data_IF_354361264052
#
_entry.id   IF_354361264052
#
_cell.length_a   1.000
_cell.length_b   1.000
_cell.length_c   1.000
_cell.angle_alpha   90.00
_cell.angle_beta   90.00
_cell.angle_gamma   90.00
#
_symmetry.space_group_name_H-M   'P 1'
#
loop_
_entity.id
_entity.type
_entity.pdbx_description
1 polymer ?
#
# COMPACT_ATOMS: atom_id res chain seq x y z
N UNK A 1 8.99 27.23 -24.77
CA UNK A 1 9.46 26.40 -26.06
C UNK A 1 9.98 27.29 -26.97
N UNK A 2 11.24 28.21 -27.74
CA UNK A 2 11.37 28.41 -28.80
C UNK A 2 10.88 27.72 -30.13
N UNK A 3 9.98 28.15 -30.58
CA UNK A 3 9.36 27.45 -31.92
C UNK A 3 10.73 27.68 -33.06
N UNK A 4 11.49 26.98 -33.13
CA UNK A 4 12.15 27.28 -34.51
C UNK A 4 11.19 26.68 -35.47
N UNK A 5 11.48 27.86 -36.34
CA UNK A 5 10.67 27.69 -37.99
C UNK A 5 11.02 26.53 -38.48
N UNK A 6 12.31 25.19 -38.21
CA UNK A 6 13.04 24.39 -38.47
C UNK A 6 11.54 23.11 -39.03
N UNK A 7 11.75 21.96 -39.85
CA UNK A 7 11.59 21.32 -39.80
C UNK A 7 11.68 19.81 -39.09
N UNK A 8 10.67 19.27 -38.66
CA UNK A 8 10.93 18.18 -37.48
C UNK A 8 11.98 17.48 -37.90
N UNK A 9 12.50 16.65 -38.82
CA UNK A 9 13.01 16.27 -39.64
C UNK A 9 14.44 16.89 -38.96
N UNK A 10 14.67 18.56 -39.77
CA UNK A 10 16.25 18.79 -39.71
C UNK A 10 16.45 19.22 -37.66
N UNK A 11 15.30 19.22 -36.78
CA UNK A 11 15.69 19.34 -35.08
C UNK A 11 16.00 18.82 -35.20
N UNK A 12 15.32 17.07 -35.15
CA UNK A 12 15.44 15.71 -35.20
C UNK A 12 17.62 15.41 -35.35
N UNK A 13 17.72 15.75 -36.46
CA UNK A 13 19.11 15.45 -37.12
C UNK A 13 20.29 16.25 -36.42
N UNK A 14 19.98 17.86 -36.05
CA UNK A 14 20.58 18.49 -35.65
C UNK A 14 20.77 18.00 -33.73
N UNK A 15 20.10 17.42 -33.08
CA UNK A 15 19.56 17.29 -31.63
C UNK A 15 20.39 15.96 -31.80
N UNK A 16 20.34 14.67 -32.90
CA UNK A 16 21.31 13.48 -32.98
C UNK A 16 22.50 14.37 -33.27
N UNK A 17 22.92 14.83 -33.75
CA UNK A 17 24.60 15.38 -34.08
C UNK A 17 25.22 15.99 -32.90
N UNK A 18 24.13 16.94 -32.00
CA UNK A 18 24.63 17.42 -30.83
C UNK A 18 24.89 16.28 -29.64
N UNK A 19 24.05 15.67 -29.40
CA UNK A 19 23.84 14.80 -28.93
C UNK A 19 25.37 13.62 -29.21
N UNK A 20 26.14 13.38 -29.99
CA UNK A 20 26.93 12.51 -30.94
C UNK A 20 26.72 11.37 -31.05
N UNK A 21 25.54 11.18 -31.38
CA UNK A 21 24.69 9.90 -31.58
C UNK A 21 25.38 9.53 -33.24
N UNK A 22 24.85 10.48 -33.95
CA UNK A 22 25.01 10.67 -35.67
C UNK A 22 26.33 11.73 -36.04
N UNK A 23 26.97 10.93 -36.89
CA UNK A 23 28.77 11.86 -37.35
C UNK A 23 29.54 11.10 -37.49
N UNK A 24 30.61 12.09 -37.78
CA UNK A 24 32.09 11.74 -38.42
C UNK A 24 32.59 11.21 -36.64
N UNK A 25 31.96 11.81 -35.96
CA UNK A 25 32.48 11.30 -34.09
C UNK A 25 31.96 10.56 -33.30
N UNK A 26 30.79 9.97 -34.21
CA UNK A 26 30.03 9.22 -33.19
C UNK A 26 30.73 7.97 -33.49
N UNK A 27 30.09 6.70 -32.05
CA UNK A 27 30.93 5.70 -32.27
C UNK A 27 30.24 4.76 -33.11
N UNK A 28 29.55 5.06 -34.44
CA UNK A 28 29.09 4.38 -35.54
C UNK A 28 29.72 4.60 -36.24
N UNK A 29 30.63 5.67 -36.72
CA UNK A 29 31.73 5.78 -37.83
C UNK A 29 32.84 5.49 -37.22
N UNK A 30 32.72 5.23 -36.09
CA UNK A 30 34.48 4.67 -35.36
C UNK A 30 34.84 3.20 -36.21
N UNK A 31 36.10 3.11 -36.20
CA UNK A 31 36.58 1.54 -37.00
C UNK A 31 36.62 0.62 -35.69
N UNK A 32 35.97 -0.41 -36.04
CA UNK A 32 36.29 -2.20 -35.17
C UNK A 32 37.37 -2.13 -33.97
N UNK A 33 38.52 -1.73 -34.79
CA UNK A 33 40.13 -1.51 -34.08
C UNK A 33 39.89 -0.70 -33.11
N UNK A 34 39.34 0.35 -33.46
CA UNK A 34 38.92 1.73 -32.23
C UNK A 34 38.15 1.40 -31.00
N UNK A 35 37.33 0.85 -31.58
CA UNK A 35 36.07 -0.06 -30.85
C UNK A 35 36.81 -0.72 -29.97
N UNK A 36 37.21 -1.96 -30.20
CA UNK A 36 37.60 -3.03 -29.33
C UNK A 36 38.96 -2.43 -28.51
N UNK A 37 39.85 -1.41 -28.75
CA UNK A 37 40.82 -0.83 -27.99
C UNK A 37 40.49 -0.15 -26.74
N UNK A 38 39.16 0.47 -27.10
CA UNK A 38 38.27 1.31 -25.60
C UNK A 38 38.90 2.61 -25.37
N UNK A 39 38.14 3.51 -25.21
CA UNK A 39 38.93 5.02 -24.09
C UNK A 39 38.71 4.50 -23.04
N UNK A 40 39.32 5.15 -21.88
CA UNK A 40 38.95 5.06 -20.72
C UNK A 40 37.86 5.49 -19.96
N UNK A 41 36.95 6.06 -20.51
CA UNK A 41 35.26 6.53 -20.13
C UNK A 41 34.16 6.06 -20.93
N UNK A 42 34.86 5.24 -22.18
CA UNK A 42 33.72 4.76 -23.60
C UNK A 42 32.29 4.12 -22.53
N UNK A 43 32.33 3.53 -21.70
CA UNK A 43 31.26 3.13 -21.14
C UNK A 43 30.66 4.16 -20.32
N UNK A 44 31.31 5.41 -19.67
CA UNK A 44 30.24 6.37 -19.22
C UNK A 44 29.57 7.04 -20.48
N UNK A 45 30.49 7.71 -21.47
CA UNK A 45 30.05 8.23 -22.63
C UNK A 45 29.07 7.70 -22.86
N UNK A 46 28.97 6.37 -23.22
CA UNK A 46 27.50 5.30 -23.75
C UNK A 46 26.34 5.86 -23.03
N UNK A 47 26.43 5.71 -21.86
CA UNK A 47 25.70 5.90 -20.56
C UNK A 47 25.08 7.37 -21.09
N UNK A 48 25.56 8.47 -21.23
CA UNK A 48 25.35 9.79 -21.78
C UNK A 48 24.40 10.22 -22.92
N UNK A 49 25.38 9.26 -23.64
CA UNK A 49 24.44 9.23 -25.08
C UNK A 49 23.01 8.52 -24.80
N UNK A 50 23.18 7.30 -24.51
CA UNK A 50 21.77 6.82 -23.89
C UNK A 50 20.91 8.21 -23.03
N UNK A 51 21.18 8.88 -22.19
CA UNK A 51 20.37 9.81 -21.81
C UNK A 51 19.87 10.53 -22.38
N UNK A 52 20.75 11.23 -23.16
CA UNK A 52 20.60 12.19 -24.50
C UNK A 52 19.67 11.65 -25.10
N UNK A 53 19.50 10.85 -26.04
CA UNK A 53 19.24 9.79 -26.58
C UNK A 53 17.65 10.11 -26.29
N UNK A 54 17.25 9.69 -24.84
CA UNK A 54 16.02 9.60 -24.30
C UNK A 54 15.33 10.67 -23.87
N UNK A 55 16.12 11.62 -23.51
CA UNK A 55 15.54 12.81 -23.55
C UNK A 55 15.45 13.51 -24.70
N UNK A 56 15.74 13.42 -26.32
CA UNK A 56 15.70 14.02 -27.53
C UNK A 56 14.18 13.24 -27.79
N UNK A 57 14.23 11.61 -27.40
CA UNK A 57 12.92 11.07 -27.83
C UNK A 57 11.48 11.75 -27.30
N UNK A 58 11.56 11.65 -25.53
CA UNK A 58 10.51 12.53 -25.01
C UNK A 58 10.45 14.04 -25.44
N UNK A 59 11.51 14.45 -25.71
CA UNK A 59 11.00 15.86 -26.43
C UNK A 59 10.87 16.31 -27.60
N UNK A 60 11.27 15.25 -29.05
CA UNK A 60 10.85 15.43 -29.75
C UNK A 60 9.24 14.75 -30.41
N UNK A 61 8.53 13.74 -29.35
CA UNK A 61 7.07 13.47 -29.51
C UNK A 61 6.38 14.76 -28.76
N UNK A 62 5.73 15.43 -29.83
CA UNK A 62 4.59 16.25 -29.58
C UNK A 62 3.41 15.63 -28.79
N UNK A 63 3.37 14.51 -29.31
CA UNK A 63 2.00 13.61 -29.52
C UNK A 63 1.37 12.90 -27.63
N UNK A 64 2.93 12.57 -27.04
CA UNK A 64 2.32 12.56 -25.23
C UNK A 64 2.05 13.65 -24.54
N UNK A 65 2.40 14.96 -24.90
CA UNK A 65 2.13 16.12 -24.56
C UNK A 65 0.47 16.86 -24.76
N UNK A 66 -0.08 16.85 -23.79
CA UNK A 66 -1.49 17.85 -24.17
C UNK A 66 -1.35 19.23 -23.68
N UNK A 67 -1.15 20.45 -24.42
CA UNK A 67 -0.72 21.92 -23.97
C UNK A 67 -1.74 21.96 -24.39
N UNK A 68 -2.38 23.39 -23.34
CA UNK A 68 -3.67 24.08 -23.43
C UNK A 68 -3.15 25.52 -23.25
N UNK A 69 -3.69 26.43 -24.22
CA UNK A 69 -3.34 27.74 -24.17
C UNK A 69 -3.83 28.87 -23.78
N UNK A 70 -3.93 29.12 -22.49
CA UNK A 70 -4.50 30.28 -22.13
C UNK A 70 -5.06 31.39 -22.79
N UNK A 71 -5.95 32.20 -22.56
CA UNK A 71 -6.54 33.11 -23.46
C UNK A 71 -6.09 34.45 -23.12
N UNK A 72 -5.54 34.43 -21.81
CA UNK A 72 -4.95 35.73 -21.21
C UNK A 72 -3.63 35.31 -20.64
N UNK A 73 -2.72 36.34 -20.71
CA UNK A 73 -1.38 35.96 -20.34
C UNK A 73 -1.44 36.22 -18.48
N UNK A 74 -1.13 35.05 -17.37
CA UNK A 74 -1.01 35.73 -16.27
C UNK A 74 -0.21 35.50 -15.70
N UNK A 75 0.60 36.36 -15.46
CA UNK A 75 2.14 36.71 -14.81
C UNK A 75 1.96 36.28 -13.52
N UNK A 76 3.20 35.55 -13.46
CA UNK A 76 3.65 35.09 -11.87
C UNK A 76 2.92 33.38 -11.48
N UNK A 77 1.32 33.29 -12.41
CA UNK A 77 0.37 31.78 -11.95
C UNK A 77 0.99 31.12 -12.56
N UNK A 78 1.24 29.62 -12.26
CA UNK A 78 1.31 28.51 -12.78
C UNK A 78 -0.37 27.90 -13.03
N UNK A 79 -0.76 27.94 -14.37
CA UNK A 79 -1.99 28.02 -14.72
C UNK A 79 -2.17 26.06 -14.61
N UNK A 80 -2.92 25.53 -13.38
CA UNK A 80 -2.72 24.23 -13.08
C UNK A 80 -4.00 23.39 -14.38
N UNK A 81 -3.27 22.44 -14.92
CA UNK A 81 -3.76 21.98 -16.47
C UNK A 81 -3.12 22.55 -17.77
N UNK A 82 -2.58 23.44 -17.26
CA UNK A 82 -1.90 23.75 -18.95
C UNK A 82 -0.92 22.73 -19.58
N UNK A 83 -0.25 21.78 -18.89
CA UNK A 83 0.24 20.82 -19.68
C UNK A 83 -0.08 19.35 -18.82
N UNK A 84 -0.34 18.26 -19.68
CA UNK A 84 -0.86 16.77 -19.21
C UNK A 84 -0.05 15.94 -20.01
N UNK A 85 -0.08 14.25 -19.20
CA UNK A 85 0.47 13.18 -20.09
C UNK A 85 -0.38 12.71 -20.12
N UNK A 86 -1.76 12.39 -21.24
CA UNK A 86 -2.45 11.85 -21.63
C UNK A 86 -2.81 10.37 -21.36
N UNK A 87 -1.57 9.77 -22.46
CA UNK A 87 -1.50 8.48 -22.50
C UNK A 87 -0.78 7.54 -20.93
N UNK A 88 0.25 8.53 -20.82
CA UNK A 88 0.68 7.84 -19.31
C UNK A 88 -0.29 7.89 -17.94
N UNK A 89 -1.43 9.04 -18.07
CA UNK A 89 -2.40 8.74 -16.80
C UNK A 89 -3.40 7.76 -17.08
N UNK A 90 -3.56 7.41 -18.83
CA UNK A 90 -4.57 6.31 -19.30
C UNK A 90 -3.92 5.12 -18.52
N UNK A 91 -2.89 4.98 -18.94
CA UNK A 91 -1.94 3.73 -18.79
C UNK A 91 -2.19 3.28 -17.00
N UNK A 92 -1.75 4.39 -15.94
CA UNK A 92 -1.84 4.55 -14.62
C UNK A 92 -3.37 4.23 -14.27
N UNK A 93 -4.25 4.81 -14.98
CA UNK A 93 -5.83 4.47 -15.08
C UNK A 93 -6.04 3.08 -15.20
N UNK A 94 -5.45 2.45 -16.10
CA UNK A 94 -6.07 1.23 -16.46
C UNK A 94 -5.29 0.54 -15.68
N UNK A 95 -3.86 0.78 -15.58
CA UNK A 95 -2.83 -0.68 -13.90
C UNK A 95 -4.17 -0.44 -12.59
N UNK A 96 -4.38 0.80 -12.12
CA UNK A 96 -5.22 1.18 -10.99
C UNK A 96 -6.87 0.31 -11.56
N UNK A 97 -7.42 0.74 -12.17
CA UNK A 97 -8.79 -0.13 -12.80
C UNK A 97 -8.50 -1.46 -12.44
N UNK A 98 -7.24 -1.80 -13.07
CA UNK A 98 -7.52 -3.74 -12.83
C UNK A 98 -6.88 -4.28 -11.66
N UNK A 99 -6.92 -3.47 -10.45
CA UNK A 99 -6.75 -3.32 -8.90
C UNK A 99 -7.67 -3.03 -8.16
N UNK A 100 -8.63 -2.13 -8.78
CA UNK A 100 -9.63 -1.57 -7.96
C UNK A 100 -10.73 -2.96 -7.83
N UNK A 101 -10.79 -3.26 -6.80
CA UNK A 101 -12.32 -4.11 -6.44
C UNK A 101 -11.68 -5.48 -6.59
N UNK A 102 -10.18 -5.60 -6.02
CA UNK A 102 -9.42 -7.10 -6.31
C UNK A 102 -9.25 -6.65 -4.75
N UNK A 103 -9.88 -7.85 -4.18
CA UNK A 103 -10.46 -8.40 -2.63
C UNK A 103 -9.12 -9.47 -2.07
N UNK A 104 -8.30 -9.17 -0.98
CA UNK A 104 -7.00 -9.96 -0.98
C UNK A 104 -6.20 -9.50 -1.41
N UNK A 105 -4.88 -9.97 -1.39
CA UNK A 105 -3.25 -9.86 -2.05
C UNK A 105 -2.10 -10.82 -0.77
N UNK A 106 -1.55 -11.11 -1.49
CA UNK A 106 -0.06 -11.98 -0.79
C UNK A 106 0.43 -10.91 -0.20
N UNK A 107 0.56 -11.16 1.25
CA UNK A 107 1.25 -10.47 2.11
C UNK A 107 3.07 -11.52 2.47
N UNK A 108 3.49 -10.44 1.83
CA UNK A 108 4.88 -10.69 1.95
C UNK A 108 5.14 -11.09 3.02
N UNK A 109 5.50 -12.18 4.21
CA UNK A 109 5.98 -12.32 5.71
C UNK A 109 7.46 -12.56 5.24
N UNK A 110 7.72 -12.69 4.57
CA UNK A 110 9.35 -13.05 4.78
C UNK A 110 10.29 -11.67 5.28
N UNK A 111 11.12 -12.24 6.37
CA UNK A 111 12.12 -11.34 7.07
C UNK A 111 12.97 -10.11 6.13
N UNK A 112 12.79 -9.13 6.08
CA UNK A 112 13.52 -8.02 5.20
C UNK A 112 13.12 -8.01 3.81
N UNK A 113 12.14 -8.34 3.21
CA UNK A 113 12.05 -8.16 1.89
C UNK A 113 10.91 -6.91 1.21
N UNK A 114 10.64 -6.36 2.34
CA UNK A 114 9.66 -5.02 2.30
C UNK A 114 10.87 -4.14 2.69
N UNK A 115 11.90 -4.39 3.31
CA UNK A 115 12.47 -3.63 3.77
C UNK A 115 13.96 -2.76 2.68
N UNK A 116 13.95 -1.74 2.22
CA UNK A 116 15.09 -1.19 1.34
C UNK A 116 16.06 -0.87 1.72
N UNK A 117 16.28 -0.95 3.10
CA UNK A 117 17.74 -0.81 3.97
C UNK A 117 18.46 -1.89 3.98
N UNK A 118 17.78 -2.72 3.65
CA UNK A 118 18.68 -4.21 4.02
C UNK A 118 18.98 -4.65 2.69
N UNK A 119 20.54 -5.09 2.33
CA UNK A 119 20.73 -5.73 1.03
C UNK A 119 20.89 -7.22 0.46
N UNK A 120 21.07 -7.93 -0.37
CA UNK A 120 20.35 -8.78 -0.96
C UNK A 120 21.15 -9.96 -0.01
N UNK A 121 22.67 -10.47 0.04
CA UNK A 121 22.94 -10.79 1.42
C UNK A 121 22.93 -10.98 2.47
N UNK A 122 22.42 -9.57 3.13
CA UNK A 122 21.94 -9.74 4.92
C UNK A 122 20.34 -10.59 4.48
N UNK A 123 19.72 -10.21 3.66
CA UNK A 123 18.37 -10.53 3.28
C UNK A 123 18.69 -12.68 3.59
N UNK A 124 19.09 -12.76 2.58
CA UNK A 124 19.58 -14.27 2.52
C UNK A 124 19.85 -14.80 4.15
N UNK A 125 21.27 -13.93 4.34
CA UNK A 125 21.42 -14.24 5.87
C UNK A 125 20.11 -14.33 7.49
N UNK A 126 19.55 -12.96 7.15
CA UNK A 126 18.48 -13.09 7.90
C UNK A 126 17.47 -14.63 7.65
N UNK A 127 17.01 -15.28 6.40
CA UNK A 127 16.37 -16.16 6.42
C UNK A 127 17.23 -17.17 6.56
N UNK A 128 17.95 -17.63 6.20
CA UNK A 128 18.91 -18.79 7.10
C UNK A 128 19.25 -18.81 8.47
N UNK A 129 19.65 -17.75 9.06
CA UNK A 129 19.07 -17.75 10.67
C UNK A 129 17.89 -18.14 11.23
N UNK A 130 16.78 -17.48 10.60
CA UNK A 130 15.36 -17.84 10.93
C UNK A 130 14.99 -19.20 10.64
N UNK A 131 15.56 -19.57 9.81
CA UNK A 131 14.92 -21.51 9.38
C UNK A 131 15.78 -22.30 10.12
N UNK A 132 17.37 -21.72 10.46
CA UNK A 132 17.89 -22.69 11.39
C UNK A 132 17.10 -22.41 12.86
N UNK A 133 16.98 -21.52 13.21
CA UNK A 133 16.34 -21.39 14.65
C UNK A 133 15.33 -22.06 14.70
N UNK A 134 14.11 -21.94 13.51
CA UNK A 134 12.96 -22.70 13.76
C UNK A 134 12.81 -24.46 13.39
N UNK A 135 14.07 -24.71 12.93
CA UNK A 135 14.18 -25.74 12.93
C UNK A 135 14.96 -26.40 14.20
N UNK A 136 15.81 -25.33 14.62
CA UNK A 136 16.23 -26.17 16.02
C UNK A 136 15.13 -25.97 17.29
N UNK A 137 13.96 -25.15 17.01
CA UNK A 137 13.19 -24.89 18.26
C UNK A 137 11.67 -25.72 18.32
N UNK A 138 11.84 -27.12 17.38
CA UNK A 138 10.67 -27.87 16.91
C UNK A 138 10.12 -28.28 15.89
N UNK A 139 10.99 -28.52 14.86
CA UNK A 139 10.84 -28.80 13.45
C UNK A 139 10.07 -30.61 13.50
N UNK A 140 9.84 -30.80 14.79
CA UNK A 140 9.78 -32.30 15.08
C UNK A 140 8.23 -32.80 15.12
N UNK A 141 7.41 -31.70 15.28
CA UNK A 141 5.78 -31.28 14.99
C UNK A 141 5.40 -32.17 14.20
N UNK A 142 5.82 -32.82 13.29
CA UNK A 142 5.41 -33.60 12.07
C UNK A 142 6.55 -34.89 11.74
N UNK A 143 7.08 -35.32 13.00
CA UNK A 143 7.85 -36.26 12.87
C UNK A 143 6.93 -37.16 13.22
N UNK A 144 6.40 -38.46 12.18
CA UNK A 144 5.77 -39.52 12.82
C UNK A 144 6.03 -40.68 13.29
N UNK A 145 7.88 -39.95 13.57
CA UNK A 145 8.62 -41.46 13.65
C UNK A 145 8.95 -41.47 15.21
N UNK A 146 9.15 -40.35 15.62
CA UNK A 146 9.12 -40.60 17.14
C UNK A 146 7.64 -41.02 17.76
N UNK A 147 7.35 -42.67 18.14
CA UNK A 147 7.06 -43.49 19.36
C UNK A 147 6.28 -42.71 20.05
N UNK A 148 5.40 -41.23 20.00
CA UNK A 148 4.45 -41.16 21.04
C UNK A 148 3.13 -41.07 20.75
N UNK A 149 2.63 -41.81 21.55
CA UNK A 149 1.31 -41.95 21.26
C UNK A 149 0.50 -40.41 21.13
N UNK A 150 0.01 -40.63 20.19
CA UNK A 150 -1.18 -39.29 20.15
C UNK A 150 -2.34 -38.67 20.78
N UNK A 151 -2.16 -37.98 22.16
CA UNK A 151 -2.79 -37.78 23.05
C UNK A 151 -3.60 -36.47 22.77
N UNK A 152 -5.24 -36.32 23.03
CA UNK A 152 -5.56 -34.92 23.04
C UNK A 152 -6.57 -35.34 24.62
N UNK A 153 -6.42 -33.93 25.20
CA UNK A 153 -6.85 -33.84 26.87
C UNK A 153 -6.38 -34.86 27.84
N UNK A 154 -5.23 -35.46 27.38
CA UNK A 154 -4.34 -36.48 28.33
C UNK A 154 -5.16 -38.06 27.52
N UNK A 155 -5.88 -38.49 26.69
CA UNK A 155 -6.03 -39.79 26.31
C UNK A 155 -5.65 -39.80 24.88
N UNK A 156 -5.29 -41.22 25.09
CA UNK A 156 -4.54 -41.75 23.38
C UNK A 156 -5.94 -41.65 22.54
N UNK A 157 -5.68 -41.05 21.08
CA UNK A 157 -6.54 -40.90 20.44
C UNK A 157 -6.46 -42.13 19.99
N UNK A 158 -5.80 -43.27 19.52
CA UNK A 158 -5.59 -44.59 19.13
C UNK A 158 -6.71 -45.41 19.72
N UNK A 159 -7.12 -44.98 20.89
CA UNK A 159 -8.28 -46.19 22.07
C UNK A 159 -9.53 -45.21 22.06
N UNK A 160 -9.91 -44.01 20.87
CA UNK A 160 -11.14 -43.42 20.75
C UNK A 160 -11.20 -44.47 19.59
N UNK A 161 -12.28 -45.51 19.86
CA UNK A 161 -12.96 -46.46 18.92
C UNK A 161 -14.35 -45.33 18.54
N UNK A 162 -14.14 -44.89 17.10
CA UNK A 162 -15.61 -43.86 16.71
C UNK A 162 -16.73 -44.26 17.12
N UNK A 163 -16.88 -43.19 17.40
CA UNK A 163 -18.39 -42.23 17.78
C UNK A 163 -19.24 -42.88 18.44
N UNK A 164 -19.18 -43.38 19.95
CA UNK A 164 -20.03 -44.12 20.38
C UNK A 164 -20.39 -43.06 21.91
N UNK A 165 -19.81 -42.10 22.23
CA UNK A 165 -19.85 -41.33 23.46
C UNK A 165 -19.62 -39.85 23.45
N UNK A 166 -20.55 -38.74 23.21
CA UNK A 166 -21.17 -37.77 23.77
C UNK A 166 -22.28 -36.74 23.14
N UNK A 167 -23.45 -36.89 23.02
CA UNK A 167 -24.39 -36.03 23.62
C UNK A 167 -24.37 -34.51 23.02
N UNK A 168 -24.32 -34.63 21.69
CA UNK A 168 -25.05 -32.93 21.21
C UNK A 168 -26.06 -33.01 21.14
N UNK A 169 -26.83 -32.54 22.55
CA UNK A 169 -28.13 -32.90 22.99
C UNK A 169 -28.21 -31.47 21.77
N UNK A 170 -29.01 -31.58 20.48
CA UNK A 170 -29.87 -30.73 20.03
C UNK A 170 -30.59 -30.09 20.90
N UNK A 171 -30.87 -29.47 22.20
CA UNK A 171 -31.57 -28.82 22.69
C UNK A 171 -31.90 -27.59 22.12
N UNK A 172 -32.74 -27.96 21.22
CA UNK A 172 -34.04 -26.89 20.46
C UNK A 172 -34.95 -26.42 21.61
N UNK A 173 -34.40 -25.60 22.60
CA UNK A 173 -34.91 -25.12 23.62
C UNK A 173 -34.63 -23.15 23.58
N UNK A 174 -35.39 -22.85 22.59
CA UNK A 174 -35.68 -21.51 22.36
C UNK A 174 -35.00 -20.62 23.54
N UNK A 175 -34.17 -20.08 24.07
CA UNK A 175 -33.24 -19.79 24.93
C UNK A 175 -33.68 -18.11 24.10
N UNK A 176 -34.92 -17.51 25.04
CA UNK A 176 -35.00 -16.14 24.99
C UNK A 176 -33.84 -15.35 25.68
N UNK A 177 -32.99 -15.39 24.70
CA UNK A 177 -31.53 -14.21 25.37
C UNK A 177 -32.18 -12.96 25.99
N UNK A 178 -31.03 -13.08 27.28
CA UNK A 178 -31.52 -11.67 28.20
C UNK A 178 -30.70 -10.48 27.76
N UNK A 179 -31.21 -9.98 26.33
CA UNK A 179 -30.78 -9.29 25.84
C UNK A 179 -32.02 -8.19 25.34
N UNK A 180 -32.07 -7.54 26.09
CA UNK A 180 -33.45 -6.32 25.62
C UNK A 180 -33.42 -5.72 23.62
N UNK A 181 -34.28 -6.07 22.88
CA UNK A 181 -34.47 -5.87 21.75
C UNK A 181 -33.71 -4.39 21.19
N UNK A 182 -34.37 -3.16 22.10
CA UNK A 182 -33.40 -2.07 22.31
C UNK A 182 -31.66 -2.08 21.86
N UNK A 183 -31.20 -3.30 22.90
CA UNK A 183 -29.82 -3.63 22.76
C UNK A 183 -28.96 -4.16 21.66
N UNK A 184 -29.82 -5.54 20.75
CA UNK A 184 -29.74 -6.04 19.70
C UNK A 184 -30.00 -5.32 18.62
N UNK A 185 -31.07 -4.10 18.15
CA UNK A 185 -31.36 -4.00 17.08
C UNK A 185 -29.81 -3.05 16.71
N UNK A 186 -29.67 -2.17 18.39
CA UNK A 186 -28.25 -1.08 18.45
C UNK A 186 -26.74 -1.97 17.82
N UNK A 187 -26.45 -2.39 18.79
CA UNK A 187 -25.51 -3.46 18.45
C UNK A 187 -25.05 -4.33 17.48
N UNK A 188 -25.88 -4.64 17.11
CA UNK A 188 -25.61 -5.77 15.89
C UNK A 188 -25.78 -5.68 14.27
N UNK A 189 -26.80 -4.68 14.40
CA UNK A 189 -27.52 -3.96 13.28
C UNK A 189 -27.48 -2.57 13.15
N UNK A 190 -26.95 -1.63 13.88
CA UNK A 190 -27.24 -0.39 14.01
C UNK A 190 -25.31 0.47 14.40
N UNK A 191 -24.80 -0.09 14.17
CA UNK A 191 -23.74 0.61 13.85
C UNK A 191 -22.68 1.10 13.01
N UNK A 192 -24.11 1.72 12.31
CA UNK A 192 -24.00 2.65 10.71
C UNK A 192 -24.06 3.85 10.92
N UNK A 193 -24.98 4.35 11.84
CA UNK A 193 -25.52 5.36 12.09
C UNK A 193 -24.99 6.04 12.85
N UNK A 194 -23.76 6.70 12.89
CA UNK A 194 -23.27 8.01 13.18
C UNK A 194 -24.35 8.94 14.06
N UNK A 195 -24.38 8.81 15.25
CA UNK A 195 -25.25 10.21 15.35
C UNK A 195 -25.15 11.14 15.07
N UNK A 196 -26.24 12.06 14.74
CA UNK A 196 -26.15 13.61 14.30
C UNK A 196 -25.42 14.40 15.06
N UNK A 197 -24.30 14.19 14.57
CA UNK A 197 -22.92 15.24 14.96
C UNK A 197 -23.99 16.64 15.67
N UNK A 198 -24.02 16.63 16.83
CA UNK A 198 -24.43 18.25 16.97
C UNK A 198 -23.60 18.75 17.51
N UNK A 199 -23.65 19.79 15.86
CA UNK A 199 -23.41 21.22 15.38
C UNK A 199 -24.11 22.07 16.71
N UNK A 200 -22.68 22.99 16.90
CA UNK A 200 -22.83 23.58 17.90
C UNK A 200 -23.80 24.53 16.40
N UNK A 201 -24.22 26.01 17.67
CA UNK A 201 -24.79 27.00 17.62
C UNK A 201 -24.25 27.77 16.15
N UNK A 202 -22.90 27.61 16.11
CA UNK A 202 -22.15 28.08 15.24
C UNK A 202 -21.64 26.96 14.04
N UNK A 203 -21.93 26.18 13.91
CA UNK A 203 -21.79 25.65 12.84
C UNK A 203 -20.65 24.73 12.67
N UNK A 204 -19.60 24.58 13.55
CA UNK A 204 -18.35 24.05 13.31
C UNK A 204 -18.57 22.59 14.27
N UNK A 205 -17.80 21.25 13.58
CA UNK A 205 -17.97 20.13 14.40
C UNK A 205 -16.83 19.97 15.23
N UNK A 206 -17.53 19.65 16.10
CA UNK A 206 -16.64 19.29 17.47
C UNK A 206 -15.28 18.44 17.63
N UNK A 207 -14.38 18.64 18.31
CA UNK A 207 -13.05 17.62 17.84
C UNK A 207 -13.22 16.37 19.01
N UNK A 208 -12.60 15.24 18.22
CA UNK A 208 -13.08 13.96 19.01
C UNK A 208 -12.05 14.01 20.60
N UNK A 209 -11.62 15.37 20.68
CA UNK A 209 -10.90 14.93 21.86
C UNK A 209 -11.76 16.05 22.79
N UNK A 210 -12.49 17.21 22.11
CA UNK A 210 -14.03 17.91 22.83
C UNK A 210 -14.75 16.89 23.58
N UNK A 211 -15.11 16.00 22.47
CA UNK A 211 -16.62 15.34 22.46
C UNK A 211 -16.02 14.47 23.78
N UNK A 212 -14.76 13.20 23.88
CA UNK A 212 -14.29 12.67 24.27
C UNK A 212 -13.98 13.20 26.40
N UNK A 213 -13.68 14.88 26.09
CA UNK A 213 -13.58 15.45 27.74
C UNK A 213 -15.42 16.05 28.01
N UNK A 214 -16.30 16.15 27.39
CA UNK A 214 -17.28 16.37 27.28
C UNK A 214 -18.33 14.64 28.19
N UNK A 215 -17.91 14.11 27.18
CA UNK A 215 -18.45 12.51 27.88
C UNK A 215 -17.58 12.01 29.35
N UNK A 216 -16.72 12.06 29.61
CA UNK A 216 -15.89 12.16 30.58
C UNK A 216 -16.50 12.76 31.65
N UNK A 217 -16.86 14.17 31.60
CA UNK A 217 -17.07 14.76 32.61
C UNK A 217 -18.47 14.77 33.11
N UNK A 218 -19.70 14.56 31.96
CA UNK A 218 -21.16 14.14 32.01
C UNK A 218 -21.16 12.58 32.97
N UNK A 219 -20.31 11.88 32.31
CA UNK A 219 -20.17 10.44 33.27
C UNK A 219 -19.76 10.70 34.74
N UNK A 220 -18.75 11.09 35.17
CA UNK A 220 -18.44 11.29 36.20
C UNK A 220 -19.53 12.57 36.87
N UNK A 221 -20.28 13.43 36.39
CA UNK A 221 -21.03 14.27 37.27
C UNK A 221 -22.40 13.47 37.53
N UNK A 222 -23.15 12.21 37.04
CA UNK A 222 -24.40 11.18 36.86
C UNK A 222 -23.67 10.29 37.58
N UNK A 223 -22.26 9.99 37.68
CA UNK A 223 -21.96 9.11 38.87
C UNK A 223 -22.14 9.51 40.32
N UNK A 224 -21.19 10.97 40.51
CA UNK A 224 -21.26 11.37 41.69
C UNK A 224 -22.50 11.72 42.20
N UNK A 225 -23.34 12.34 41.13
CA UNK A 225 -24.94 12.46 41.62
C UNK A 225 -26.10 11.29 42.19
N UNK A 226 -25.32 10.10 41.18
CA UNK A 226 -26.01 8.40 41.99
C UNK A 226 -25.98 8.11 43.33
N UNK A 227 -24.34 8.45 43.15
CA UNK A 227 -23.71 8.08 44.58
C UNK A 227 -24.48 9.14 46.16
N UNK A 228 -24.99 10.03 45.41
CA UNK A 228 -25.14 11.19 46.43
C UNK A 228 -26.90 11.25 46.72
N UNK A 229 -27.63 11.22 45.73
CA UNK A 229 -29.26 10.80 45.65
C UNK A 229 -28.99 8.73 46.53
N UNK A 230 -28.58 8.05 45.91
CA UNK A 230 -28.35 6.71 46.94
C UNK A 230 -28.47 6.94 47.97
N UNK A 231 -27.23 7.97 48.65
CA UNK A 231 -27.10 7.91 50.14
C UNK A 231 -28.42 8.26 50.77
N UNK A 232 -29.13 9.51 49.87
CA UNK A 232 -29.77 10.59 50.48
C UNK A 232 -31.29 9.64 50.59
N UNK A 233 -31.59 7.94 50.04
CA UNK A 233 -32.71 7.50 49.83
C UNK A 233 -32.49 6.58 50.84
N UNK A 234 -31.36 5.77 51.21
CA UNK A 234 -30.85 5.24 52.60
C UNK A 234 -31.17 6.05 53.94
N UNK A 235 -30.76 7.18 54.09
CA UNK A 235 -30.74 8.20 55.36
C UNK A 235 -32.14 7.84 55.73
#
# INVERSE_FOLDING_TARGET
MSSSKASALKRLKSSLKAAGAIGPGSRASTSKKDRKKGKPNDAANRNDVARKLDAIKHQMNPFEMKTTHTKFDILGRRVKGSVGRPTLTKQVGDDNMNRKNKAGGIVDRRFGENDPTLTAEERMLERFTREKQKRARGGTLFNLDDDEDLTHYGQSLANIDDFDEADLGLSDEDDKGTIDNETVSRSHFGGFVEPPSEVDAEGHKKSKGEVMKEVITKSKFFKVTHRISFHLYIS
#
